data_IF_210958770398
#
_entry.id   IF_210958770398
#
_cell.length_a   1.000
_cell.length_b   1.000
_cell.length_c   1.000
_cell.angle_alpha   90.00
_cell.angle_beta   90.00
_cell.angle_gamma   90.00
#
_symmetry.space_group_name_H-M   'P 1'
#
loop_
_entity.id
_entity.type
_entity.pdbx_description
1 polymer ?
#
# COMPACT_ATOMS: atom_id res chain seq x y z
N UNK A 1 -24.35 15.65 -10.85
CA UNK A 1 -24.47 15.25 -9.60
C UNK A 1 -23.83 13.83 -10.02
N UNK A 2 -22.91 13.63 -9.50
CA UNK A 2 -22.23 12.30 -9.28
C UNK A 2 -23.34 11.04 -8.58
N UNK A 3 -23.60 10.12 -9.32
CA UNK A 3 -24.44 9.43 -8.61
C UNK A 3 -23.69 7.98 -7.86
N UNK A 4 -23.30 8.39 -6.48
CA UNK A 4 -22.54 7.90 -5.81
C UNK A 4 -23.42 6.60 -4.95
N UNK A 5 -24.53 6.41 -5.53
CA UNK A 5 -25.95 5.58 -4.69
C UNK A 5 -25.44 4.10 -5.94
N UNK A 6 -25.36 3.24 -4.74
CA UNK A 6 -24.88 1.63 -5.28
C UNK A 6 -23.51 1.73 -5.47
N UNK A 7 -23.03 2.27 -5.26
CA UNK A 7 -21.21 2.27 -5.57
C UNK A 7 -20.66 1.60 -4.37
N UNK A 8 -19.83 0.99 -4.02
CA UNK A 8 -19.02 0.19 -3.01
C UNK A 8 -17.67 1.15 -2.73
N UNK A 9 -17.71 1.53 -1.47
CA UNK A 9 -16.46 2.07 -0.60
C UNK A 9 -16.04 1.23 0.63
N UNK A 10 -14.36 1.73 0.83
CA UNK A 10 -14.08 1.07 1.92
C UNK A 10 -14.29 2.27 3.18
N UNK A 11 -14.93 1.56 4.49
CA UNK A 11 -14.17 1.75 5.43
C UNK A 11 -12.96 2.02 6.07
N UNK A 12 -12.65 3.45 6.12
CA UNK A 12 -11.01 3.14 7.03
C UNK A 12 -11.11 4.10 8.45
N UNK A 13 -10.15 3.49 8.75
CA UNK A 13 -10.00 4.16 10.63
C UNK A 13 -8.44 4.49 10.00
N UNK A 14 -8.88 6.22 10.66
CA UNK A 14 -7.74 6.97 10.77
C UNK A 14 -6.88 6.13 11.98
N UNK A 15 -5.51 5.95 11.94
CA UNK A 15 -4.59 5.66 12.30
C UNK A 15 -3.99 6.81 12.89
N UNK A 16 -2.80 7.22 12.11
CA UNK A 16 -1.99 8.57 12.36
C UNK A 16 -2.23 9.75 11.04
N UNK A 17 -2.08 11.20 11.47
CA UNK A 17 -1.90 11.99 10.84
C UNK A 17 -0.93 13.14 11.14
N UNK A 18 -0.03 13.30 9.96
CA UNK A 18 1.08 14.42 10.03
C UNK A 18 0.68 15.35 8.79
N UNK A 19 0.55 16.59 9.24
CA UNK A 19 0.36 18.16 8.71
C UNK A 19 1.54 18.49 8.60
N UNK A 20 2.04 18.24 6.79
CA UNK A 20 3.21 18.43 6.00
C UNK A 20 3.43 20.62 6.42
N UNK A 21 4.22 21.12 6.02
CA UNK A 21 4.96 22.58 6.04
C UNK A 21 3.70 22.91 5.22
N UNK A 22 3.59 22.27 3.81
CA UNK A 22 2.60 22.98 2.49
C UNK A 22 1.38 23.07 3.10
N UNK A 23 1.09 22.29 4.02
CA UNK A 23 -0.27 22.43 4.55
C UNK A 23 -1.22 21.29 4.16
N UNK A 24 -0.63 20.80 3.49
CA UNK A 24 -1.10 19.16 3.18
C UNK A 24 -0.98 18.26 4.93
N UNK A 25 -2.00 17.33 4.32
CA UNK A 25 -2.20 16.34 5.21
C UNK A 25 -1.52 14.93 4.62
N UNK A 26 -0.91 14.46 5.15
CA UNK A 26 -0.30 12.77 5.32
C UNK A 26 -1.14 11.99 6.17
N UNK A 27 -1.80 11.07 5.98
CA UNK A 27 -3.23 10.04 6.48
C UNK A 27 -2.43 8.44 6.46
N UNK A 28 -2.33 7.92 7.62
CA UNK A 28 -2.25 6.79 7.53
C UNK A 28 -3.79 6.22 8.30
N UNK A 29 -4.40 4.97 7.08
CA UNK A 29 -5.54 4.29 8.08
C UNK A 29 -5.83 3.12 7.52
N UNK A 30 -6.05 2.62 8.02
CA UNK A 30 -6.76 1.15 8.02
C UNK A 30 -8.00 0.84 7.81
N UNK A 31 -8.01 0.24 6.29
CA UNK A 31 -9.08 -0.35 5.97
C UNK A 31 -9.75 -1.52 6.82
N UNK A 32 -11.34 -0.83 7.07
CA UNK A 32 -11.98 -1.86 8.57
C UNK A 32 -13.46 -3.08 7.69
N UNK A 33 -14.23 -2.28 6.80
CA UNK A 33 -15.07 -3.04 6.05
C UNK A 33 -15.33 -2.17 4.70
N UNK A 34 -16.02 -3.16 3.64
CA UNK A 34 -16.88 -2.71 2.17
C UNK A 34 -17.98 -2.04 2.82
N UNK A 35 -18.27 -1.03 2.21
CA UNK A 35 -19.87 -1.04 2.22
C UNK A 35 -20.52 -0.48 0.99
N UNK A 36 -21.87 -0.30 0.97
CA UNK A 36 -22.60 -0.12 -0.24
C UNK A 36 -22.88 1.51 -0.05
N UNK A 37 -23.04 2.44 -0.94
CA UNK A 37 -23.33 3.92 -0.48
C UNK A 37 -24.78 3.72 -0.85
N UNK A 38 -26.15 4.40 0.25
CA UNK A 38 -27.40 4.12 0.19
C UNK A 38 -27.80 5.53 -0.27
N UNK A 39 -27.53 6.58 0.11
CA UNK A 39 -27.60 8.11 0.10
C UNK A 39 -26.70 8.84 0.58
N UNK A 40 -26.15 10.06 -0.54
CA UNK A 40 -24.87 10.93 -0.22
C UNK A 40 -26.05 12.25 -0.18
N UNK A 41 -25.36 13.43 0.71
CA UNK A 41 -25.49 14.63 0.95
C UNK A 41 -24.24 15.84 1.17
N UNK A 42 -24.19 16.93 1.15
CA UNK A 42 -23.41 17.65 1.17
C UNK A 42 -24.08 18.35 2.23
N UNK A 43 -23.30 18.89 3.37
CA UNK A 43 -24.06 19.94 4.48
C UNK A 43 -23.42 21.23 4.22
N UNK A 44 -23.95 22.23 4.10
CA UNK A 44 -23.80 24.09 4.28
C UNK A 44 -22.90 23.88 5.21
N UNK A 45 -21.88 25.04 4.96
CA UNK A 45 -21.06 25.34 5.72
C UNK A 45 -19.81 24.48 6.21
N UNK A 46 -19.88 22.81 5.35
CA UNK A 46 -19.17 21.97 5.69
C UNK A 46 -17.64 22.33 4.70
N UNK A 47 -17.52 23.88 4.09
CA UNK A 47 -16.20 23.57 2.87
C UNK A 47 -16.77 22.45 1.83
N UNK A 48 -17.74 22.02 2.06
CA UNK A 48 -17.71 20.66 0.34
C UNK A 48 -17.52 19.13 1.04
N UNK A 49 -17.81 18.91 2.45
CA UNK A 49 -17.61 17.79 2.83
C UNK A 49 -18.97 16.83 2.83
N UNK A 50 -18.25 15.67 2.08
CA UNK A 50 -19.44 14.66 1.53
C UNK A 50 -20.12 14.08 2.51
N UNK A 51 -21.21 13.73 3.18
CA UNK A 51 -21.81 12.75 3.65
C UNK A 51 -22.60 11.40 2.98
N UNK A 52 -22.80 10.51 3.86
CA UNK A 52 -23.44 8.90 3.25
C UNK A 52 -23.93 8.51 4.07
N UNK A 53 -24.84 7.94 4.15
CA UNK A 53 -25.33 6.66 4.34
C UNK A 53 -25.24 5.19 4.00
N UNK A 54 -24.60 4.14 4.56
CA UNK A 54 -23.59 3.03 4.42
C UNK A 54 -24.62 1.85 4.61
N UNK A 55 -24.77 0.84 3.74
CA UNK A 55 -24.99 -0.64 4.31
C UNK A 55 -23.55 -1.42 3.93
N UNK A 56 -23.10 -2.43 4.82
CA UNK A 56 -22.16 -3.11 4.79
C UNK A 56 -22.26 -3.91 3.76
N UNK A 57 -21.19 -4.46 3.16
CA UNK A 57 -21.03 -5.71 2.08
C UNK A 57 -20.74 -7.11 2.58
N UNK A 58 -21.38 -7.80 2.81
CA UNK A 58 -20.82 -9.34 3.81
C UNK A 58 -20.76 -10.32 2.73
N UNK A 59 -19.69 -10.70 2.23
CA UNK A 59 -19.28 -11.89 1.86
C UNK A 59 -19.90 -13.18 1.71
N UNK A 60 -20.52 -13.60 0.52
CA UNK A 60 -21.03 -15.12 0.57
C UNK A 60 -20.19 -16.02 1.70
N UNK A 61 -20.98 -16.66 2.61
CA UNK A 61 -20.78 -17.63 3.19
C UNK A 61 -19.49 -18.87 2.49
N UNK A 62 -18.59 -19.13 2.75
CA UNK A 62 -17.83 -20.17 2.52
C UNK A 62 -18.43 -21.43 2.81
N UNK A 63 -18.87 -22.27 1.98
CA UNK A 63 -19.09 -23.69 2.35
C UNK A 63 -18.68 -24.73 2.71
N UNK A 64 -19.04 -25.51 3.92
CA UNK A 64 -18.04 -26.50 4.39
C UNK A 64 -17.43 -27.85 3.14
N UNK A 65 -16.45 -27.22 2.96
CA UNK A 65 -15.72 -28.09 2.33
C UNK A 65 -14.76 -27.21 1.13
N UNK A 66 -15.21 -26.25 0.72
CA UNK A 66 -14.34 -25.27 -0.04
C UNK A 66 -13.18 -24.61 0.46
N UNK A 67 -13.23 -24.96 2.08
CA UNK A 67 -12.19 -23.95 2.92
C UNK A 67 -10.47 -24.29 2.03
N UNK A 68 -10.52 -25.67 2.32
CA UNK A 68 -8.84 -26.15 1.94
C UNK A 68 -9.35 -25.68 0.75
N UNK A 69 -9.55 -25.94 -0.28
CA UNK A 69 -9.32 -25.32 -1.38
C UNK A 69 -9.09 -23.60 -2.22
N UNK A 70 -9.47 -22.69 -1.09
CA UNK A 70 -9.46 -21.51 -0.91
C UNK A 70 -8.10 -21.51 -0.42
N UNK A 71 -7.64 -21.97 0.48
CA UNK A 71 -6.69 -21.55 1.06
C UNK A 71 -5.86 -22.16 0.22
N UNK A 72 -5.36 -23.23 0.04
CA UNK A 72 -4.40 -23.85 -1.36
C UNK A 72 -4.60 -22.77 -2.67
N UNK A 73 -5.34 -21.97 -3.45
CA UNK A 73 -5.90 -20.77 -3.93
C UNK A 73 -4.77 -20.22 -3.29
N UNK A 74 -5.19 -19.29 -2.06
CA UNK A 74 -4.26 -18.22 -1.42
C UNK A 74 -2.84 -18.22 -1.25
N UNK A 75 -2.47 -19.19 -1.00
CA UNK A 75 -1.32 -19.97 -0.86
C UNK A 75 -0.32 -19.68 -2.12
N UNK A 76 -0.96 -20.43 -3.32
CA UNK A 76 -0.22 -20.77 -4.94
C UNK A 76 -0.19 -19.08 -5.48
N UNK A 77 -1.14 -18.23 -5.53
CA UNK A 77 -1.37 -16.79 -5.72
C UNK A 77 -0.27 -15.80 -4.57
N UNK A 78 -0.02 -16.07 -3.36
CA UNK A 78 0.88 -15.05 -2.68
C UNK A 78 2.10 -15.99 -3.22
N UNK A 79 2.31 -17.26 -3.38
CA UNK A 79 3.72 -17.28 -3.86
C UNK A 79 4.29 -16.34 -5.45
N UNK A 80 3.31 -16.46 -6.19
CA UNK A 80 3.39 -15.85 -7.25
C UNK A 80 4.11 -14.38 -7.03
N UNK A 81 3.32 -13.68 -5.89
CA UNK A 81 3.20 -12.32 -5.60
C UNK A 81 4.43 -11.98 -4.73
N UNK A 82 5.25 -13.01 -4.25
CA UNK A 82 6.40 -13.29 -3.61
C UNK A 82 7.65 -13.44 -4.41
N UNK A 83 7.65 -13.99 -5.42
CA UNK A 83 8.22 -14.15 -6.21
C UNK A 83 8.50 -13.04 -7.22
N UNK A 84 7.34 -12.26 -7.58
CA UNK A 84 7.37 -11.01 -8.13
C UNK A 84 7.92 -10.18 -7.60
N UNK A 85 7.60 -10.01 -6.19
CA UNK A 85 8.76 -9.18 -5.49
C UNK A 85 10.05 -9.19 -4.94
N UNK A 86 10.65 -10.50 -5.31
CA UNK A 86 12.01 -11.11 -4.91
C UNK A 86 12.79 -10.85 -6.35
N UNK A 87 11.55 -9.97 -7.34
CA UNK A 87 12.36 -10.14 -8.68
C UNK A 87 12.66 -7.95 -8.70
N UNK A 88 12.13 -7.12 -7.57
CA UNK A 88 12.20 -5.91 -7.13
C UNK A 88 13.69 -5.64 -6.91
N UNK A 89 14.16 -4.50 -7.22
CA UNK A 89 15.01 -3.77 -6.58
C UNK A 89 14.53 -3.30 -4.93
N UNK A 90 15.47 -2.86 -4.05
CA UNK A 90 15.32 -2.74 -2.54
C UNK A 90 14.26 -1.72 -2.25
N UNK A 91 14.91 -1.09 -3.28
CA UNK A 91 13.67 0.83 -2.82
C UNK A 91 12.46 0.38 -3.68
N UNK A 92 12.10 -0.12 -4.69
CA UNK A 92 11.02 -0.49 -5.02
C UNK A 92 10.22 -0.89 -4.09
N UNK A 93 10.89 -2.20 -3.92
CA UNK A 93 10.31 -3.23 -2.79
C UNK A 93 9.78 -2.23 -1.48
N UNK A 94 11.02 -1.28 -0.67
CA UNK A 94 9.92 -1.20 0.21
C UNK A 94 9.23 -0.04 0.63
N UNK A 95 9.33 0.68 -1.32
CA UNK A 95 7.75 1.60 -1.84
C UNK A 95 6.78 0.83 -1.42
N UNK A 96 6.35 -0.21 -2.09
CA UNK A 96 5.24 -1.35 -2.24
C UNK A 96 4.95 -2.12 -0.78
N UNK A 97 5.65 -2.30 -0.28
CA UNK A 97 5.85 -2.29 1.14
C UNK A 97 5.14 -1.14 2.34
N UNK A 98 5.25 -0.58 1.85
CA UNK A 98 4.62 0.64 2.86
C UNK A 98 3.24 1.08 1.91
N UNK A 99 3.45 1.02 0.91
CA UNK A 99 2.27 1.50 0.26
C UNK A 99 1.13 0.42 0.47
N UNK A 100 1.19 -0.83 0.48
CA UNK A 100 -0.04 -2.51 0.41
C UNK A 100 -0.13 -2.49 1.98
N UNK A 101 1.18 -2.18 2.76
CA UNK A 101 0.86 -2.46 4.25
C UNK A 101 1.50 -4.44 4.55
N UNK A 102 1.34 -4.59 5.53
CA UNK A 102 1.47 -5.87 6.10
C UNK A 102 0.93 -7.14 5.19
N UNK A 103 1.84 -8.23 5.06
CA UNK A 103 0.84 -9.15 4.77
C UNK A 103 -0.11 -9.92 5.47
N UNK A 104 -1.29 -10.25 5.81
CA UNK A 104 -2.41 -10.54 6.36
C UNK A 104 -2.05 -11.91 7.49
N UNK A 105 -1.54 -12.59 8.21
CA UNK A 105 -0.94 -13.78 8.83
C UNK A 105 -2.25 -14.94 8.46
N UNK A 106 -1.82 -15.56 7.37
CA UNK A 106 -2.31 -17.17 7.79
C UNK A 106 -1.96 -17.59 8.64
N UNK A 107 -2.23 -17.86 10.02
CA UNK A 107 -1.81 -18.59 10.81
C UNK A 107 -2.11 -19.98 10.94
N UNK A 108 -0.86 -20.63 11.01
CA UNK A 108 -0.36 -22.52 10.69
C UNK A 108 -1.74 -23.12 10.94
N UNK A 109 -2.01 -23.07 12.34
CA UNK A 109 -3.13 -23.68 12.78
C UNK A 109 -4.63 -23.95 12.12
N UNK A 110 -4.65 -22.90 11.69
CA UNK A 110 -6.28 -22.87 10.97
C UNK A 110 -6.46 -21.75 10.57
N UNK A 111 -6.50 -21.43 8.72
CA UNK A 111 -7.31 -20.17 8.22
C UNK A 111 -8.61 -20.24 8.52
N UNK A 112 -8.90 -18.87 8.82
CA UNK A 112 -10.04 -18.88 9.08
C UNK A 112 -10.55 -18.36 7.71
N UNK A 113 -12.30 -18.15 7.31
CA UNK A 113 -12.60 -17.24 6.31
C UNK A 113 -12.30 -15.88 6.06
N UNK A 114 -12.17 -15.17 7.16
CA UNK A 114 -12.10 -13.93 7.53
C UNK A 114 -10.53 -13.58 7.23
N UNK A 115 -9.36 -14.33 7.13
CA UNK A 115 -7.78 -14.44 6.95
C UNK A 115 -8.17 -14.46 5.58
N UNK A 116 -8.68 -15.21 5.02
CA UNK A 116 -8.53 -15.19 3.30
C UNK A 116 -9.22 -14.42 2.64
N UNK A 117 -10.66 -13.99 3.38
CA UNK A 117 -10.66 -12.59 2.44
C UNK A 117 -9.65 -11.25 2.55
N UNK A 118 -9.50 -11.30 3.96
CA UNK A 118 -7.98 -10.73 4.20
C UNK A 118 -7.28 -10.59 3.39
N UNK A 119 -6.64 -11.94 2.73
CA UNK A 119 -5.43 -12.30 1.90
C UNK A 119 -5.83 -11.96 0.72
N UNK A 120 -7.34 -11.68 0.00
CA UNK A 120 -7.79 -11.85 -1.02
C UNK A 120 -7.50 -9.95 -1.66
N UNK A 121 -7.78 -9.28 -0.83
CA UNK A 121 -7.91 -7.88 -0.45
C UNK A 121 -6.14 -7.59 -0.65
N UNK A 122 -5.55 -7.82 0.27
CA UNK A 122 -4.01 -7.61 -0.14
C UNK A 122 -2.92 -8.31 -1.38
N UNK A 123 -3.82 -9.34 -1.72
CA UNK A 123 -3.54 -9.62 -3.22
C UNK A 123 -3.71 -8.98 -4.04
N UNK A 124 -5.30 -8.42 -4.12
CA UNK A 124 -5.14 -7.38 -4.99
C UNK A 124 -4.61 -6.21 -5.03
N UNK A 125 -4.34 -5.82 -3.84
CA UNK A 125 -3.25 -4.52 -3.41
C UNK A 125 -2.33 -4.47 -4.05
N UNK A 126 -1.70 -5.83 -3.74
CA UNK A 126 -0.73 -5.64 -4.41
C UNK A 126 -0.85 -6.07 -6.62
N UNK A 127 -1.56 -6.14 -6.62
CA UNK A 127 -1.64 -6.65 -7.95
C UNK A 127 -1.89 -4.97 -8.50
N UNK A 128 -2.73 -3.79 -7.68
CA UNK A 128 -3.03 -2.70 -8.04
C UNK A 128 -2.02 -1.92 -8.07
N UNK A 129 -0.33 -2.34 -7.67
CA UNK A 129 0.69 -1.67 -7.38
C UNK A 129 1.16 -2.15 -8.58
N UNK A 130 1.29 -0.89 -9.64
CA UNK A 130 2.01 -0.85 -11.09
C UNK A 130 3.55 -1.41 -10.97
N UNK A 131 4.12 -1.48 -9.58
CA UNK A 131 5.73 -2.07 -9.57
C UNK A 131 5.44 -3.97 -9.94
N UNK A 132 4.65 -4.14 -9.86
CA UNK A 132 4.43 -5.76 -9.95
C UNK A 132 4.61 -6.26 -11.35
N UNK A 133 4.23 -5.60 -12.35
CA UNK A 133 4.21 -6.15 -13.57
C UNK A 133 3.88 -4.99 -14.82
N UNK A 134 4.26 -5.63 -15.92
CA UNK A 134 4.42 -4.46 -17.27
C UNK A 134 3.01 -4.37 -17.61
N UNK A 135 1.44 -5.36 -17.50
CA UNK A 135 0.51 -5.07 -17.86
C UNK A 135 0.19 -4.48 -17.10
N UNK A 136 -0.28 -3.29 -16.60
CA UNK A 136 -0.88 -2.40 -16.08
C UNK A 136 -2.55 -3.31 -15.44
N UNK A 137 -2.84 -3.33 -14.33
CA UNK A 137 -4.44 -3.37 -13.98
C UNK A 137 -5.09 -2.67 -15.05
N UNK A 138 -6.24 -3.31 -15.60
CA UNK A 138 -7.34 -1.95 -16.16
C UNK A 138 -7.57 -1.17 -14.55
N UNK A 139 -8.42 -0.36 -14.66
CA UNK A 139 -8.76 -0.21 -13.64
C UNK A 139 -10.07 -0.93 -13.29
N UNK A 140 -10.46 -1.00 -13.93
CA UNK A 140 -12.00 -2.41 -14.01
C UNK A 140 -11.47 -3.04 -13.08
N UNK A 141 -10.48 -4.00 -13.44
CA UNK A 141 -9.46 -5.26 -12.43
C UNK A 141 -9.62 -4.63 -10.85
N UNK A 142 -9.66 -3.61 -10.76
CA UNK A 142 -8.48 -3.45 -9.01
C UNK A 142 -10.22 -3.03 -8.62
N UNK A 143 -11.06 -2.45 -9.25
CA UNK A 143 -12.37 -2.44 -8.60
C UNK A 143 -13.29 -3.45 -8.68
N UNK A 144 -13.26 -4.30 -9.51
CA UNK A 144 -14.33 -5.65 -9.66
C UNK A 144 -13.97 -6.21 -8.71
N UNK A 145 -12.78 -6.37 -7.53
CA UNK A 145 -12.35 -6.94 -6.53
C UNK A 145 -13.05 -6.35 -5.46
N UNK A 146 -13.62 -5.24 -5.45
CA UNK A 146 -14.20 -4.38 -3.99
C UNK A 146 -15.76 -4.97 -4.31
N UNK A 147 -16.14 -5.25 -5.96
CA UNK A 147 -17.74 -5.26 -6.17
C UNK A 147 -17.94 -6.77 -5.92
N UNK A 148 -16.76 -7.82 -6.17
CA UNK A 148 -17.11 -9.13 -5.42
C UNK A 148 -17.16 -9.86 -4.16
N UNK A 149 -18.45 -10.30 -3.96
CA UNK A 149 -18.87 -11.03 -2.51
C UNK A 149 -18.14 -12.54 -2.30
N UNK A 150 -17.87 -12.62 -3.54
CA UNK A 150 -17.07 -14.39 -3.09
C UNK A 150 -15.34 -14.20 -2.95
N UNK A 151 -14.60 -14.99 -1.95
CA UNK A 151 -13.55 -15.01 -1.45
C UNK A 151 -13.14 -16.12 -2.58
N UNK A 152 -13.43 -16.46 -3.05
CA UNK A 152 -13.06 -17.80 -3.99
C UNK A 152 -13.04 -16.82 -5.32
N UNK A 153 -13.93 -16.44 -5.96
CA UNK A 153 -13.85 -15.65 -7.17
C UNK A 153 -12.84 -14.51 -6.84
N UNK A 154 -12.32 -13.68 -6.23
CA UNK A 154 -11.59 -12.71 -6.28
C UNK A 154 -10.49 -13.39 -6.29
N UNK A 155 -9.80 -14.58 -4.93
CA UNK A 155 -8.61 -15.56 -5.33
C UNK A 155 -8.32 -15.82 -6.87
N UNK A 156 -9.25 -16.40 -7.86
CA UNK A 156 -9.70 -16.87 -8.58
C UNK A 156 -8.95 -15.66 -9.80
N UNK A 157 -9.25 -14.32 -9.62
CA UNK A 157 -9.78 -13.20 -10.93
C UNK A 157 -7.71 -12.80 -10.02
N UNK A 158 -7.14 -13.09 -9.03
CA UNK A 158 -5.64 -12.81 -8.93
C UNK A 158 -4.81 -13.85 -9.65
N UNK A 159 -5.16 -14.76 -9.38
CA UNK A 159 -4.61 -15.84 -9.81
C UNK A 159 -4.83 -15.85 -11.30
N UNK A 160 -5.45 -15.75 -12.03
CA UNK A 160 -5.94 -15.40 -13.54
C UNK A 160 -5.01 -14.34 -14.05
N UNK A 161 -4.92 -13.30 -13.19
CA UNK A 161 -3.83 -12.32 -13.21
C UNK A 161 -2.26 -12.10 -13.90
N UNK A 162 -2.04 -13.43 -12.85
CA UNK A 162 -0.74 -14.15 -12.45
C UNK A 162 -0.08 -14.97 -13.56
N UNK A 163 -1.49 -15.54 -14.10
CA UNK A 163 -1.21 -16.20 -15.07
C UNK A 163 -1.49 -15.89 -16.39
N UNK A 164 -2.10 -14.70 -17.07
CA UNK A 164 -1.86 -13.47 -17.55
C UNK A 164 -0.35 -13.25 -17.94
N UNK A 165 0.14 -13.21 -16.55
CA UNK A 165 1.84 -12.30 -16.77
C UNK A 165 2.61 -13.31 -16.73
N UNK A 166 2.53 -14.34 -16.61
CA UNK A 166 3.83 -15.16 -16.39
C UNK A 166 3.47 -15.80 -18.37
N UNK A 167 2.46 -15.78 -19.19
CA UNK A 167 2.35 -16.06 -20.12
C UNK A 167 2.96 -14.80 -21.27
N UNK A 168 3.14 -13.61 -20.84
CA UNK A 168 2.84 -12.31 -21.39
C UNK A 168 4.86 -12.67 -20.88
N UNK A 169 5.29 -13.11 -20.30
CA UNK A 169 6.76 -13.09 -19.76
C UNK A 169 7.62 -14.14 -21.27
N UNK A 170 6.74 -15.15 -21.34
CA UNK A 170 7.20 -16.33 -22.05
C UNK A 170 7.29 -16.02 -23.55
N UNK A 171 6.38 -15.24 -23.82
CA UNK A 171 5.78 -14.87 -25.21
C UNK A 171 6.59 -13.09 -25.55
N UNK A 172 7.07 -12.70 -24.47
CA UNK A 172 8.23 -11.20 -24.95
C UNK A 172 9.02 -12.29 -25.75
N UNK A 173 9.81 -11.37 -27.04
CA UNK A 173 11.08 -12.05 -27.75
C UNK A 173 12.28 -11.61 -26.53
N UNK A 174 13.39 -12.45 -26.65
CA UNK A 174 14.31 -11.99 -25.98
C UNK A 174 15.28 -11.11 -26.99
N UNK A 175 14.74 -9.85 -27.44
CA UNK A 175 14.82 -8.73 -27.62
C UNK A 175 16.40 -8.59 -26.96
N UNK A 176 17.06 -8.52 -27.40
CA UNK A 176 18.34 -8.42 -26.50
C UNK A 176 18.37 -7.47 -25.25
N UNK A 177 19.42 -7.84 -23.97
CA UNK A 177 19.92 -7.04 -22.91
C UNK A 177 20.28 -5.99 -23.72
N UNK A 178 19.73 -5.05 -24.10
CA UNK A 178 20.08 -3.90 -24.48
C UNK A 178 19.83 -2.97 -23.22
N UNK A 179 20.14 -2.81 -21.56
CA UNK A 179 19.84 -1.42 -21.29
C UNK A 179 19.49 -0.63 -21.85
N UNK A 180 17.80 0.00 -21.37
CA UNK A 180 17.51 0.67 -21.63
C UNK A 180 18.21 2.14 -21.78
N UNK A 181 18.53 2.46 -22.41
CA UNK A 181 19.34 4.29 -21.92
C UNK A 181 18.43 4.77 -20.91
N UNK A 182 17.27 5.25 -20.92
CA UNK A 182 16.58 5.77 -19.74
C UNK A 182 17.05 5.08 -18.54
N UNK A 183 16.88 4.08 -18.24
CA UNK A 183 16.92 3.36 -16.98
C UNK A 183 18.67 3.44 -16.41
N UNK A 184 19.58 3.45 -16.93
CA UNK A 184 21.10 4.16 -17.06
C UNK A 184 21.30 5.71 -17.02
N UNK A 185 20.17 6.49 -17.56
CA UNK A 185 19.81 7.61 -17.48
C UNK A 185 19.61 8.34 -15.81
N UNK A 186 18.38 7.61 -15.93
CA UNK A 186 17.96 7.89 -14.65
C UNK A 186 18.53 7.00 -13.20
N UNK A 187 19.35 6.24 -12.86
CA UNK A 187 19.96 5.69 -12.40
C UNK A 187 20.81 6.61 -12.28
N UNK A 188 21.60 6.97 -13.40
CA UNK A 188 23.02 7.80 -13.03
C UNK A 188 22.15 9.57 -12.81
N UNK A 189 21.19 9.74 -13.02
CA UNK A 189 20.70 10.84 -12.33
C UNK A 189 20.48 10.63 -10.77
N UNK A 190 19.59 9.65 -9.93
CA UNK A 190 19.53 9.22 -9.09
C UNK A 190 21.04 8.99 -8.14
N UNK A 191 21.88 8.74 -8.75
CA UNK A 191 23.02 8.89 -8.01
C UNK A 191 23.98 9.72 -8.04
N UNK A 192 23.60 10.94 -9.11
CA UNK A 192 24.12 12.22 -8.96
C UNK A 192 23.39 13.13 -7.70
N UNK A 193 22.19 12.83 -7.81
CA UNK A 193 21.31 13.60 -6.73
C UNK A 193 21.79 13.25 -5.13
N UNK A 194 22.24 12.01 -5.27
CA UNK A 194 22.64 11.29 -3.79
C UNK A 194 24.01 11.98 -3.69
N UNK A 195 25.00 12.21 -4.35
CA UNK A 195 26.05 12.13 -3.94
C UNK A 195 26.30 14.09 -3.67
N UNK A 196 24.79 15.19 -4.67
CA UNK A 196 25.18 15.93 -4.24
C UNK A 196 24.30 16.52 -3.21
N UNK A 197 23.69 15.78 -2.22
CA UNK A 197 23.07 15.60 -0.45
C UNK A 197 24.31 15.39 -0.01
N UNK A 198 25.01 14.40 0.03
CA UNK A 198 26.15 14.10 1.05
C UNK A 198 27.21 15.35 0.85
N UNK A 199 27.39 15.98 -0.86
CA UNK A 199 28.57 16.82 -0.47
C UNK A 199 27.68 18.49 0.41
N UNK A 200 26.20 18.45 0.17
CA UNK A 200 25.92 19.75 0.83
C UNK A 200 25.94 19.44 2.52
N UNK A 201 25.75 17.93 2.58
CA UNK A 201 25.90 17.69 4.45
C UNK A 201 27.26 17.76 4.71
N UNK A 202 27.98 17.62 3.95
CA UNK A 202 29.66 17.89 4.27
C UNK A 202 30.20 19.00 4.36
N UNK A 203 29.80 19.71 3.78
CA UNK A 203 29.79 21.61 3.45
C UNK A 203 29.50 22.50 4.88
N UNK A 204 28.46 21.89 5.50
CA UNK A 204 27.78 22.88 6.93
C UNK A 204 28.00 22.15 8.35
N UNK A 205 29.64 21.22 8.28
CA UNK A 205 30.32 20.92 9.25
C UNK A 205 31.73 21.73 9.63
N UNK A 206 32.19 23.37 9.20
CA UNK A 206 33.08 23.70 9.40
C UNK A 206 33.03 25.37 9.94
N UNK A 207 32.25 25.79 10.77
CA UNK A 207 32.37 27.29 11.12
C UNK A 207 32.69 27.25 12.83
N UNK A 208 34.16 26.92 13.30
CA UNK A 208 34.76 27.42 14.27
C UNK A 208 33.87 28.17 15.39
N UNK A 209 33.77 27.72 16.90
CA UNK A 209 34.65 27.91 17.83
C UNK A 209 35.37 29.56 18.26
N UNK A 210 34.90 30.25 18.73
CA UNK A 210 35.34 31.02 20.05
C UNK A 210 34.51 31.29 21.26
N UNK A 211 34.59 31.06 22.69
CA UNK A 211 35.78 31.32 23.30
C UNK A 211 34.83 32.10 24.64
N UNK A 212 35.72 31.36 25.80
CA UNK A 212 35.84 32.13 26.82
C UNK A 212 34.25 32.98 27.86
N UNK A 213 34.24 32.79 29.03
CA UNK A 213 34.75 32.26 30.28
C UNK A 213 33.83 32.07 31.80
N UNK A 214 33.96 31.67 32.88
CA UNK A 214 33.57 32.46 33.89
C UNK A 214 31.93 32.87 33.98
N UNK A 215 31.45 32.42 35.26
CA UNK A 215 31.91 32.57 36.62
C UNK A 215 30.86 31.83 38.02
N UNK A 216 31.53 30.86 38.88
CA UNK A 216 31.27 31.20 40.11
C UNK A 216 29.61 31.40 40.69
N UNK A 217 28.75 30.47 41.54
CA UNK A 217 28.42 30.41 42.86
C UNK A 217 26.85 30.76 42.75
N UNK A 218 26.57 29.56 43.84
CA UNK A 218 25.56 29.84 45.07
C UNK A 218 24.03 29.37 45.04
N UNK A 219 23.59 27.84 45.83
CA UNK A 219 22.78 27.35 46.77
C UNK A 219 21.28 27.79 46.46
N UNK A 220 21.04 26.29 46.88
CA UNK A 220 19.63 26.74 47.56
C UNK A 220 18.58 25.49 46.87
N UNK A 221 18.47 24.74 48.14
CA UNK A 221 17.85 23.54 48.06
C UNK A 221 16.40 23.98 48.13
N UNK A 222 15.08 23.18 47.54
CA UNK A 222 13.71 22.70 48.02
C UNK A 222 13.62 21.37 48.17
N UNK A 223 12.61 20.87 49.58
CA UNK A 223 11.87 19.74 49.20
C UNK A 223 10.75 20.54 49.04
N UNK A 224 9.92 19.17 48.89
CA UNK A 224 8.73 18.62 48.49
C UNK A 224 7.90 18.49 47.19
N UNK A 225 7.36 17.89 47.10
CA UNK A 225 6.19 16.77 48.23
C UNK A 225 6.44 15.84 47.88
#
# INVERSE_FOLDING_TARGET
TSDLIGEIGLVAELIDSLRLPDGRWHIRARLRRRVRVQSHWVEDGTLGLSYCTVKEVVDTPVEDGQLAGLVEAARRVKEKVVEGLDRLDAATRQELTESVGSEPGLSASYPSVQALESMSFWLSSCIASSALGPVAPTAFDSFEVLYTQSTGSRLAACQAYFDRMAAHQQHQPQTSRSGSSLSRLLSGVAQALSQRQRHNISNEGDAGDEGEENEEEMEGGAELP
#
